data_IF_543248509962
#
_entry.id   IF_543248509962
#
_cell.length_a   1.000
_cell.length_b   1.000
_cell.length_c   1.000
_cell.angle_alpha   90.00
_cell.angle_beta   90.00
_cell.angle_gamma   90.00
#
_symmetry.space_group_name_H-M   'P 1'
#
loop_
_entity.id
_entity.type
_entity.pdbx_description
1 polymer ?
#
# COMPACT_ATOMS: atom_id res chain seq x y z
N UNK A 1 6.17 -22.83 11.18
CA UNK A 1 5.62 -21.06 11.40
C UNK A 1 5.01 -20.17 9.99
N UNK A 2 4.29 -19.73 10.54
CA UNK A 2 3.61 -18.58 9.56
C UNK A 2 4.40 -17.42 9.91
N UNK A 3 4.93 -17.00 8.52
CA UNK A 3 5.61 -15.57 8.57
C UNK A 3 4.85 -13.89 7.95
N UNK A 4 4.76 -12.89 8.29
CA UNK A 4 4.40 -11.73 7.37
C UNK A 4 5.04 -11.17 6.36
N UNK A 5 5.10 -11.23 5.26
CA UNK A 5 6.27 -10.81 4.53
C UNK A 5 5.43 -9.62 3.71
N UNK A 6 5.89 -8.09 3.77
CA UNK A 6 5.44 -6.92 3.67
C UNK A 6 6.27 -6.74 2.16
N UNK A 7 5.81 -6.90 0.71
CA UNK A 7 6.31 -6.67 -0.49
C UNK A 7 6.09 -5.09 -1.14
N UNK A 8 6.90 -4.30 -1.28
CA UNK A 8 7.20 -3.03 -1.19
C UNK A 8 7.73 -2.83 -2.90
N UNK A 9 7.13 -1.81 -3.77
CA UNK A 9 7.53 -1.87 -4.80
C UNK A 9 6.98 0.26 -4.54
N UNK A 10 8.22 0.83 -4.87
CA UNK A 10 8.51 2.57 -4.62
C UNK A 10 8.88 2.62 -5.67
N UNK A 11 7.73 3.36 -6.88
CA UNK A 11 8.52 4.45 -8.08
C UNK A 11 8.25 5.66 -7.55
N UNK A 12 8.74 6.42 -8.65
CA UNK A 12 8.99 8.08 -8.26
C UNK A 12 7.77 9.17 -7.76
N UNK A 13 6.42 8.57 -7.77
CA UNK A 13 5.58 8.86 -7.35
C UNK A 13 4.42 8.21 -6.79
N UNK A 14 4.47 6.83 -7.04
CA UNK A 14 3.65 6.06 -5.89
C UNK A 14 4.04 5.22 -5.15
N UNK A 15 3.10 4.00 -4.25
CA UNK A 15 4.25 2.94 -3.02
C UNK A 15 2.95 2.15 -3.54
N UNK A 16 3.26 1.28 -3.87
CA UNK A 16 2.48 -0.11 -4.04
C UNK A 16 2.99 -1.33 -3.31
N UNK A 17 2.05 -1.56 -1.88
CA UNK A 17 2.60 -2.86 -1.21
C UNK A 17 1.80 -4.02 -1.09
N UNK A 18 2.26 -5.09 -0.58
CA UNK A 18 1.41 -6.43 -0.35
C UNK A 18 1.93 -6.54 0.99
N UNK A 19 0.92 -7.33 2.35
CA UNK A 19 1.15 -8.30 3.16
C UNK A 19 0.93 -10.05 2.87
N UNK A 20 2.16 -10.42 2.92
CA UNK A 20 1.68 -11.62 2.43
C UNK A 20 1.84 -12.69 3.51
N UNK A 21 1.27 -13.64 3.59
CA UNK A 21 1.17 -14.77 4.38
C UNK A 21 1.82 -16.01 3.95
N UNK A 22 3.44 -16.46 4.63
CA UNK A 22 3.84 -16.99 3.62
C UNK A 22 4.59 -17.94 4.82
N UNK A 23 4.38 -19.39 4.00
CA UNK A 23 5.67 -19.88 2.84
C UNK A 23 4.50 -19.64 2.03
N UNK A 24 2.59 -19.81 2.10
CA UNK A 24 1.77 -20.32 1.43
C UNK A 24 1.60 -18.94 0.57
N UNK A 25 1.86 -17.86 0.26
CA UNK A 25 1.62 -16.75 -0.38
C UNK A 25 0.10 -15.93 -0.27
N UNK A 26 -0.42 -16.04 0.65
CA UNK A 26 -1.87 -15.79 0.44
C UNK A 26 -1.31 -14.21 0.83
N UNK A 27 -2.25 -13.03 -0.02
CA UNK A 27 -2.15 -11.93 -0.12
C UNK A 27 -2.94 -11.51 1.07
N UNK A 28 -2.63 -11.39 2.48
CA UNK A 28 -4.06 -10.56 3.04
C UNK A 28 -4.31 -9.17 3.03
N UNK A 29 -3.60 -8.58 2.82
CA UNK A 29 -3.88 -6.70 1.88
C UNK A 29 -3.15 -6.44 1.00
N UNK A 30 -3.45 -5.47 0.25
CA UNK A 30 -2.44 -4.92 -0.89
C UNK A 30 -3.31 -3.41 -0.49
N UNK A 31 -1.79 -2.75 -0.57
CA UNK A 31 -2.09 -1.30 -0.90
C UNK A 31 -1.47 -0.50 -1.87
N UNK A 32 -1.80 0.66 -2.56
CA UNK A 32 -1.33 1.78 -3.42
C UNK A 32 -1.96 2.89 -2.93
N UNK A 33 -0.16 4.07 -3.00
CA UNK A 33 -0.40 5.77 -2.69
C UNK A 33 -0.05 5.57 -4.01
N UNK A 34 -0.60 6.55 -4.73
CA UNK A 34 -0.30 7.27 -5.90
C UNK A 34 -0.75 9.13 -5.83
N UNK A 35 -0.11 9.52 -6.65
CA UNK A 35 0.60 11.27 -6.68
C UNK A 35 0.93 11.52 -5.43
N UNK A 36 2.08 10.71 -4.72
CA UNK A 36 2.98 11.18 -3.64
C UNK A 36 3.68 12.54 -4.55
N UNK A 37 3.92 13.30 -3.71
CA UNK A 37 4.16 15.04 -3.62
C UNK A 37 3.11 16.08 -4.01
N UNK A 38 1.93 15.67 -4.05
CA UNK A 38 0.46 16.35 -4.42
C UNK A 38 -0.87 16.49 -3.67
N UNK A 39 -1.03 16.91 -3.50
CA UNK A 39 -2.30 17.55 -2.33
C UNK A 39 -3.69 16.72 -2.75
N UNK A 40 -3.40 16.22 -3.97
CA UNK A 40 -5.16 15.18 -4.12
C UNK A 40 -4.08 13.59 -4.14
N UNK A 41 -3.45 13.17 -3.58
CA UNK A 41 -2.72 11.69 -3.65
C UNK A 41 -4.17 11.12 -2.88
N UNK A 42 -3.71 9.45 -3.54
CA UNK A 42 -4.84 9.00 -3.49
C UNK A 42 -3.97 7.43 -2.96
N UNK A 43 -4.90 7.19 -1.22
CA UNK A 43 -4.56 6.22 -1.03
C UNK A 43 -5.72 5.14 -1.02
N UNK A 44 -5.06 3.72 -1.41
CA UNK A 44 -6.40 2.85 -1.72
C UNK A 44 -6.17 1.64 -1.17
N UNK A 45 -6.46 0.87 0.13
CA UNK A 45 -6.08 -0.33 0.86
C UNK A 45 -7.40 -1.27 0.62
N UNK A 46 -6.87 -2.44 0.22
CA UNK A 46 -7.54 -3.56 -0.28
C UNK A 46 -7.17 -4.96 1.07
N UNK A 47 -8.05 -5.73 1.09
CA UNK A 47 -8.07 -6.48 1.95
C UNK A 47 -9.30 -7.49 1.23
N UNK A 48 -9.56 -8.90 1.46
CA UNK A 48 -10.37 -9.69 1.20
C UNK A 48 -11.87 -9.45 1.15
N UNK A 49 -12.21 -8.63 2.03
CA UNK A 49 -13.62 -8.13 2.65
C UNK A 49 -13.99 -6.72 2.37
N UNK A 50 -13.17 -6.02 2.32
CA UNK A 50 -12.87 -4.41 2.78
C UNK A 50 -12.32 -3.76 1.54
N UNK A 51 -12.35 -2.73 0.60
CA UNK A 51 -12.01 -1.94 -0.01
C UNK A 51 -12.20 -0.13 0.93
N UNK A 52 -10.89 0.41 1.27
CA UNK A 52 -10.84 1.73 1.98
C UNK A 52 -10.06 2.79 0.49
N UNK A 53 -10.74 3.69 0.66
CA UNK A 53 -10.12 4.37 -0.49
C UNK A 53 -10.29 6.38 0.32
N UNK A 54 -9.10 6.73 0.06
CA UNK A 54 -8.82 8.30 0.84
C UNK A 54 -8.24 9.22 -0.57
N UNK A 55 -8.50 10.62 -0.11
CA UNK A 55 -7.75 11.74 -1.40
C UNK A 55 -7.15 12.00 -0.09
N UNK A 56 -5.87 12.30 -0.01
CA UNK A 56 -5.67 13.21 1.46
C UNK A 56 -4.22 13.96 0.87
N UNK A 57 -3.46 14.78 0.87
CA UNK A 57 -2.09 15.38 0.56
C UNK A 57 -0.95 14.03 1.57
N UNK A 58 -0.21 13.76 0.17
CA UNK A 58 0.77 12.83 0.93
C UNK A 58 2.32 14.06 0.56
N UNK A 59 2.80 14.28 1.08
CA UNK A 59 3.88 14.99 1.09
C UNK A 59 5.26 14.31 0.53
N UNK A 60 5.87 13.43 0.62
CA UNK A 60 7.01 12.66 0.24
C UNK A 60 6.84 10.83 0.57
N UNK A 61 7.88 10.14 0.30
CA UNK A 61 7.27 8.49 0.25
C UNK A 61 7.52 8.37 1.89
N UNK A 62 8.03 8.87 2.45
CA UNK A 62 8.07 8.94 4.35
C UNK A 62 6.99 9.38 4.65
N UNK A 63 6.28 10.11 4.40
CA UNK A 63 4.14 10.47 4.70
C UNK A 63 3.47 9.56 3.75
N UNK A 64 4.09 8.75 3.52
CA UNK A 64 3.34 7.45 2.54
C UNK A 64 3.47 6.11 3.49
N UNK A 65 4.13 6.13 4.25
CA UNK A 65 4.80 5.04 4.92
C UNK A 65 4.33 5.00 6.73
#
# INVERSE_FOLDING_TARGET
MSYKIMAINAGSSSLKFQLLEMPQGDMLCQGLIERIGMADAQVTIKTHNQKWQETVPVADHRDAV
#
